data_IF_660778478120
#
_entry.id   IF_660778478120
#
_cell.length_a   1.000
_cell.length_b   1.000
_cell.length_c   1.000
_cell.angle_alpha   90.00
_cell.angle_beta   90.00
_cell.angle_gamma   90.00
#
_symmetry.space_group_name_H-M   'P 1'
#
loop_
_entity.id
_entity.type
_entity.pdbx_description
1 polymer ?
#
# COMPACT_ATOMS: atom_id res chain seq x y z
N UNK A 1 8.33 -17.87 -7.00
CA UNK A 1 8.95 -16.51 -7.22
C UNK A 1 9.99 -15.69 -6.31
N UNK A 2 11.00 -16.37 -6.57
CA UNK A 2 12.07 -15.47 -5.47
C UNK A 2 11.52 -13.76 -4.92
N UNK A 3 11.44 -13.16 -4.05
CA UNK A 3 11.64 -11.93 -3.98
C UNK A 3 12.57 -10.99 -4.81
N UNK A 4 13.78 -11.65 -5.26
CA UNK A 4 14.55 -10.98 -6.46
C UNK A 4 13.84 -10.76 -8.04
N UNK A 5 12.64 -11.58 -7.95
CA UNK A 5 11.98 -11.59 -9.58
C UNK A 5 10.43 -10.53 -9.48
N UNK A 6 10.81 -9.84 -8.53
CA UNK A 6 9.81 -8.66 -8.13
C UNK A 6 10.35 -7.56 -8.95
N UNK A 7 10.44 -7.06 -9.89
CA UNK A 7 10.54 -5.83 -9.99
C UNK A 7 9.56 -4.13 -9.71
N UNK A 8 9.88 -3.62 -8.62
CA UNK A 8 8.91 -2.39 -8.17
C UNK A 8 8.34 -1.45 -8.90
N UNK A 9 8.61 -1.72 -10.89
CA UNK A 9 8.32 -0.54 -11.74
C UNK A 9 7.67 -1.44 -12.19
N UNK A 10 7.32 -2.61 -12.03
CA UNK A 10 6.65 -3.59 -12.59
C UNK A 10 5.05 -3.51 -12.16
N UNK A 11 3.71 -3.42 -13.19
CA UNK A 11 2.32 -2.87 -12.65
C UNK A 11 2.55 -4.82 -11.42
N UNK A 12 1.39 -4.44 -10.69
CA UNK A 12 0.98 -5.59 -9.89
C UNK A 12 0.03 -6.44 -10.50
N UNK A 13 -0.36 -5.95 -11.86
CA UNK A 13 -1.36 -7.01 -12.64
C UNK A 13 -0.88 -7.53 -13.13
N UNK A 14 0.51 -7.54 -13.88
CA UNK A 14 1.04 -8.37 -14.71
C UNK A 14 2.16 -9.06 -13.30
N UNK A 15 1.97 -9.25 -12.59
CA UNK A 15 2.47 -10.17 -11.09
C UNK A 15 1.34 -10.96 -10.76
N UNK A 16 0.03 -11.02 -11.57
CA UNK A 16 -1.36 -11.69 -11.58
C UNK A 16 -1.78 -11.15 -10.14
N UNK A 17 -1.56 -9.60 -9.86
CA UNK A 17 -2.36 -9.20 -8.31
C UNK A 17 -3.73 -8.73 -8.97
N UNK A 18 -4.73 -9.62 -8.75
CA UNK A 18 -6.07 -9.03 -9.16
C UNK A 18 -6.81 -7.98 -8.54
N UNK A 19 -7.62 -7.40 -8.87
CA UNK A 19 -8.89 -6.70 -7.76
C UNK A 19 -9.33 -6.90 -6.37
N UNK A 20 -9.43 -8.37 -6.37
CA UNK A 20 -10.22 -8.87 -5.49
C UNK A 20 -8.53 -8.96 -4.03
N UNK A 21 -7.01 -9.52 -4.69
CA UNK A 21 -6.31 -9.52 -3.68
C UNK A 21 -5.48 -8.36 -3.40
N UNK A 22 -6.16 -7.23 -4.26
CA UNK A 22 -5.49 -5.73 -3.86
C UNK A 22 -6.43 -5.13 -2.85
N UNK A 23 -7.47 -5.70 -2.85
CA UNK A 23 -8.62 -5.36 -1.58
C UNK A 23 -8.20 -6.23 -0.16
N UNK A 24 -7.72 -7.35 -0.55
CA UNK A 24 -7.12 -8.17 0.39
C UNK A 24 -5.62 -7.41 0.88
N UNK A 25 -4.72 -7.19 0.09
CA UNK A 25 -3.91 -6.33 0.69
C UNK A 25 -3.79 -4.93 1.48
N UNK A 26 -4.77 -4.21 1.00
CA UNK A 26 -5.07 -3.03 1.66
C UNK A 26 -5.55 -3.03 3.12
N UNK A 27 -6.56 -4.33 3.07
CA UNK A 27 -7.15 -4.44 4.66
C UNK A 27 -5.97 -4.86 5.37
N UNK A 28 -4.97 -5.92 4.99
CA UNK A 28 -3.71 -6.56 5.70
C UNK A 28 -2.87 -5.49 6.06
N UNK A 29 -2.55 -4.35 5.29
CA UNK A 29 -1.91 -3.45 5.43
C UNK A 29 -2.52 -2.48 6.74
N UNK A 30 -3.60 -2.25 6.56
CA UNK A 30 -4.42 -1.33 7.82
C UNK A 30 -4.90 -1.99 9.26
N UNK A 31 -4.50 -3.38 8.84
CA UNK A 31 -4.52 -4.16 10.39
C UNK A 31 -3.03 -4.23 10.70
N UNK A 32 -1.62 -4.01 9.73
CA UNK A 32 -0.57 -4.30 10.48
C UNK A 32 -0.15 -3.36 10.84
N UNK A 33 0.04 -1.82 10.26
CA UNK A 33 -0.12 -0.26 10.59
C UNK A 33 -0.72 0.43 11.10
N UNK A 34 -1.97 0.07 11.46
CA UNK A 34 -3.06 0.50 12.47
C UNK A 34 -3.45 1.83 12.05
N UNK A 35 -3.37 2.30 9.94
CA UNK A 35 -3.85 2.93 9.64
C UNK A 35 -5.08 2.92 8.70
N UNK A 36 -5.63 3.93 8.37
CA UNK A 36 -7.09 3.67 6.76
C UNK A 36 -6.14 3.87 5.93
N UNK A 37 -6.43 2.95 4.98
CA UNK A 37 -5.66 2.95 3.69
C UNK A 37 -6.82 2.34 2.83
N UNK A 38 -7.08 3.70 1.78
CA UNK A 38 -7.91 3.74 1.21
C UNK A 38 -8.07 2.90 -0.01
N UNK A 39 -8.57 1.59 -0.45
CA UNK A 39 -8.24 0.89 -1.75
C UNK A 39 -7.92 1.15 -3.04
N UNK A 40 -8.60 2.49 -3.28
CA UNK A 40 -7.78 3.26 -4.23
C UNK A 40 -6.83 3.51 -4.65
N UNK A 41 -6.16 3.35 -3.76
CA UNK A 41 -4.59 3.63 -3.67
C UNK A 41 -3.99 2.75 -4.76
N UNK A 42 -4.49 1.48 -4.36
CA UNK A 42 -3.65 0.51 -5.61
C UNK A 42 -3.82 0.81 -6.85
N UNK A 43 -5.06 1.18 -7.27
CA UNK A 43 -5.56 1.57 -8.65
C UNK A 43 -5.28 2.77 -8.92
N UNK A 44 -4.28 4.18 -8.11
CA UNK A 44 -3.65 5.29 -8.35
C UNK A 44 -2.40 4.89 -8.58
N UNK A 45 -1.91 4.10 -7.61
CA UNK A 45 -0.52 3.38 -7.56
C UNK A 45 -0.36 1.75 -8.60
N UNK A 46 -0.80 1.87 -9.51
CA UNK A 46 -0.43 0.20 -9.75
C UNK A 46 1.01 -0.45 -9.95
N UNK A 47 2.26 0.22 -8.88
CA UNK A 47 3.70 -0.02 -9.01
C UNK A 47 3.73 -0.48 -7.55
N UNK A 48 4.37 -1.13 -7.28
CA UNK A 48 4.56 -1.61 -5.73
C UNK A 48 5.91 -0.27 -5.24
N UNK A 49 6.59 0.33 -5.59
CA UNK A 49 6.84 1.09 -5.28
C UNK A 49 6.00 2.80 -5.12
N UNK A 50 5.20 2.79 -6.29
CA UNK A 50 4.48 3.72 -6.10
C UNK A 50 3.17 3.17 -4.88
N UNK A 51 2.87 2.01 -4.46
CA UNK A 51 1.92 1.75 -3.32
C UNK A 51 3.15 2.08 -2.13
N UNK A 52 3.95 1.59 -1.97
CA UNK A 52 4.95 1.74 -0.64
C UNK A 52 5.00 3.58 -0.33
N UNK A 53 5.11 4.13 -1.56
CA UNK A 53 5.73 6.05 -1.21
C UNK A 53 4.05 6.33 -0.93
N UNK A 54 3.02 5.76 -1.23
CA UNK A 54 1.26 6.30 -0.78
C UNK A 54 1.53 5.77 0.44
N UNK A 55 1.52 4.30 1.17
CA UNK A 55 1.33 3.97 2.52
C UNK A 55 1.87 4.60 3.38
N UNK A 56 3.70 5.00 3.22
CA UNK A 56 4.29 5.67 3.89
C UNK A 56 3.28 7.18 4.30
N UNK A 57 3.31 7.80 3.11
CA UNK A 57 2.78 9.15 3.09
C UNK A 57 1.15 8.96 4.50
N UNK A 58 0.68 8.25 4.18
CA UNK A 58 -0.89 7.65 4.91
C UNK A 58 0.22 7.25 6.22
N UNK A 59 1.03 6.70 7.07
CA UNK A 59 1.28 6.59 7.74
C UNK A 59 2.06 7.23 8.70
N UNK A 60 2.59 8.50 7.54
CA UNK A 60 3.52 10.00 8.59
C UNK A 60 2.19 10.78 8.92
N UNK A 61 1.16 10.99 8.17
CA UNK A 61 -0.67 11.29 7.97
C UNK A 61 -1.00 11.03 9.32
N UNK A 62 -1.14 9.44 9.65
CA UNK A 62 -1.63 9.29 10.89
C UNK A 62 -1.05 9.38 11.99
N UNK A 63 0.82 9.36 11.83
CA UNK A 63 1.43 9.74 13.05
C UNK A 63 1.14 11.31 13.73
N UNK A 64 1.63 11.99 12.31
CA UNK A 64 1.27 13.58 12.98
C UNK A 64 0.07 13.97 13.38
N UNK A 65 -1.05 13.21 13.09
CA UNK A 65 -1.81 13.31 13.55
C UNK A 65 -2.30 13.03 15.46
N UNK A 66 -1.58 12.16 15.62
CA UNK A 66 -1.45 11.70 17.27
C UNK A 66 -0.88 12.18 17.76
N UNK A 67 0.31 13.19 17.46
CA UNK A 67 1.30 14.21 18.07
C UNK A 67 0.28 15.31 18.20
N UNK A 68 -0.78 15.65 17.29
CA UNK A 68 -1.16 17.22 17.55
C UNK A 68 -1.90 17.75 19.35
N UNK A 69 -2.14 16.49 19.27
CA UNK A 69 -2.87 16.26 20.85
C UNK A 69 -1.91 16.56 22.03
N UNK A 70 -1.84 17.78 22.14
CA UNK A 70 -0.99 18.09 23.34
C UNK A 70 -0.89 19.60 23.24
#
# INVERSE_FOLDING_TARGET
MAPADLSPDTPLSEYGLDSVYALSVAADLEDLLGIAIDPTVLWDNPTLNALCAAVERSAAEASGAREGVR
#
